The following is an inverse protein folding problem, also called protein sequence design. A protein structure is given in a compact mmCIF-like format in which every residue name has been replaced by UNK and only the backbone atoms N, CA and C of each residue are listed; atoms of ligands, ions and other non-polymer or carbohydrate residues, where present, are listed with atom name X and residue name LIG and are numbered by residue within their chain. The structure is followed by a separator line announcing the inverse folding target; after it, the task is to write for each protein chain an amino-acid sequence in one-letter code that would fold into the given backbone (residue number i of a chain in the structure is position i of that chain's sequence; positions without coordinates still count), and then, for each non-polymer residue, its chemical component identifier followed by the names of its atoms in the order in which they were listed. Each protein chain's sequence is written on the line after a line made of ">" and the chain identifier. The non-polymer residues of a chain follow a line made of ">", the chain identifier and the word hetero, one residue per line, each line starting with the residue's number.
data_IF_249127796819
#
_entry.id   IF_249127796819
#
_cell.length_a   1.000
_cell.length_b   1.000
_cell.length_c   1.000
_cell.angle_alpha   90.00
_cell.angle_beta   90.00
_cell.angle_gamma   90.00
#
_symmetry.space_group_name_H-M   'P 1'
#
loop_
_entity.id
_entity.type
_entity.pdbx_description
1 polymer ?
#
# COMPACT_ATOMS: atom_id res chain seq x y z
N UNK A 1 -16.66 -8.89 7.81
CA UNK A 1 -16.99 -8.12 6.11
C UNK A 1 -15.54 -7.94 5.45
N UNK A 2 -15.08 -8.63 4.04
CA UNK A 2 -13.59 -8.33 3.94
C UNK A 2 -14.04 -7.23 2.84
N UNK A 3 -12.73 -6.06 2.76
CA UNK A 3 -12.94 -4.91 2.00
C UNK A 3 -12.57 -5.58 0.33
N UNK A 4 -13.33 -5.72 -0.41
CA UNK A 4 -12.96 -5.43 -2.06
C UNK A 4 -12.28 -3.95 -2.83
N UNK A 5 -10.85 -4.41 -2.72
CA UNK A 5 -10.50 -2.91 -2.84
C UNK A 5 -10.43 -2.38 -4.32
N UNK A 6 -10.77 -3.38 -5.04
CA UNK A 6 -11.62 -2.63 -6.35
C UNK A 6 -12.69 -2.45 -6.81
N UNK A 7 -13.66 -2.87 -5.49
CA UNK A 7 -15.10 -2.28 -6.17
C UNK A 7 -15.51 -1.51 -4.66
N UNK A 8 -15.69 -1.56 -3.22
CA UNK A 8 -15.75 -1.07 -2.42
C UNK A 8 -15.05 0.50 -2.41
N UNK A 9 -15.91 1.46 -1.82
CA UNK A 9 -15.98 2.71 -1.09
C UNK A 9 -15.04 2.82 0.16
N UNK A 10 -13.96 3.57 0.17
CA UNK A 10 -13.14 3.36 1.38
C UNK A 10 -13.87 4.41 2.72
N UNK A 11 -14.97 4.72 2.00
CA UNK A 11 -16.13 6.10 2.88
C UNK A 11 -17.16 5.34 4.44
N UNK A 12 -16.90 4.25 3.97
CA UNK A 12 -17.43 3.28 5.45
C UNK A 12 -16.09 2.80 6.15
N UNK A 13 -15.05 2.98 5.56
CA UNK A 13 -13.75 2.32 6.45
C UNK A 13 -13.41 3.51 7.82
N UNK A 14 -13.89 4.59 8.07
CA UNK A 14 -13.71 5.17 9.42
C UNK A 14 -14.44 4.50 10.79
N UNK A 15 -15.98 4.27 10.15
CA UNK A 15 -16.94 3.64 11.19
C UNK A 15 -16.01 2.32 11.61
N UNK A 16 -15.61 1.64 11.15
CA UNK A 16 -15.18 0.14 10.84
C UNK A 16 -14.08 0.34 11.68
N UNK A 17 -13.14 1.29 11.27
CA UNK A 17 -11.80 1.49 12.07
C UNK A 17 -11.77 2.40 13.36
N UNK A 18 -12.95 2.48 13.77
CA UNK A 18 -13.54 3.27 14.54
C UNK A 18 -12.89 4.98 14.97
N UNK A 19 -12.33 5.01 14.21
CA UNK A 19 -11.85 6.75 13.40
C UNK A 19 -12.85 7.65 14.16
N UNK A 20 -12.38 7.96 15.50
CA UNK A 20 -12.80 9.42 15.89
C UNK A 20 -13.98 8.65 17.64
N UNK A 21 -13.51 7.09 17.93
CA UNK A 21 -14.37 6.88 19.65
C UNK A 21 -12.77 7.26 20.38
N UNK A 22 -12.89 7.98 21.28
CA UNK A 22 -12.60 8.83 22.75
C UNK A 22 -11.51 7.91 23.34
N UNK A 23 -11.14 6.34 22.79
CA UNK A 23 -9.62 5.73 23.31
C UNK A 23 -9.08 4.72 22.42
N UNK A 24 -9.83 4.60 21.06
CA UNK A 24 -8.21 4.46 20.03
C UNK A 24 -8.46 5.16 18.55
N UNK A 25 -7.28 5.70 18.54
CA UNK A 25 -6.73 6.37 17.66
C UNK A 25 -6.86 5.11 16.34
N UNK A 26 -7.93 5.71 15.10
CA UNK A 26 -8.40 5.24 14.35
C UNK A 26 -7.18 5.19 12.76
N UNK A 27 -5.74 5.45 13.54
CA UNK A 27 -4.67 5.03 12.96
C UNK A 27 -4.25 4.12 12.25
N UNK A 28 -3.84 3.96 10.69
CA UNK A 28 -3.54 3.20 10.21
C UNK A 28 -2.07 2.91 9.99
N UNK A 29 -0.99 2.48 10.60
CA UNK A 29 0.67 2.44 11.13
C UNK A 29 1.13 1.48 9.57
N UNK A 30 0.18 0.61 8.75
CA UNK A 30 0.84 -0.04 7.60
C UNK A 30 -0.54 -0.58 7.22
N UNK A 31 -0.31 -0.35 5.77
CA UNK A 31 -0.68 -1.13 4.46
C UNK A 31 0.26 -2.24 4.33
N UNK A 32 -0.38 -3.44 4.65
CA UNK A 32 0.62 -4.23 4.04
C UNK A 32 -0.32 -4.92 2.60
N UNK A 33 0.47 -5.34 1.22
CA UNK A 33 0.01 -5.52 0.20
C UNK A 33 0.95 -6.60 -0.10
N UNK A 34 0.84 -8.03 -0.19
CA UNK A 34 1.23 -9.03 -0.74
C UNK A 34 0.50 -9.98 -1.62
N UNK A 35 1.02 -9.75 -3.28
CA UNK A 35 0.95 -9.99 -4.64
C UNK A 35 -0.28 -9.74 -5.20
N UNK A 36 -0.64 -8.61 -4.79
CA UNK A 36 -2.18 -8.20 -5.30
C UNK A 36 -2.70 -7.82 -6.83
N UNK A 37 -0.75 -7.89 -7.18
CA UNK A 37 -0.90 -7.17 -8.18
C UNK A 37 -0.39 -7.92 -9.97
N UNK A 38 -1.00 -8.59 -10.47
CA UNK A 38 -0.91 -9.49 -11.41
C UNK A 38 -1.36 -9.72 -13.08
N UNK A 39 -2.11 -8.33 -13.14
CA UNK A 39 -2.25 -7.43 -14.55
C UNK A 39 -2.18 -6.26 -14.60
N UNK A 40 -2.44 -5.47 -15.35
CA UNK A 40 -2.43 -4.09 -15.58
C UNK A 40 -3.64 -3.39 -15.22
N UNK A 41 -4.67 -3.85 -15.35
CA UNK A 41 -6.56 -3.55 -14.47
C UNK A 41 -6.57 -3.11 -13.30
N UNK A 42 -5.39 -4.37 -12.34
CA UNK A 42 -5.55 -4.16 -11.15
C UNK A 42 -4.37 -2.85 -10.67
N UNK A 43 -3.96 -2.57 -11.15
CA UNK A 43 -3.13 -1.03 -11.13
C UNK A 43 -3.54 0.19 -10.22
N UNK A 44 -4.44 0.52 -10.79
CA UNK A 44 -5.18 1.89 -10.90
C UNK A 44 -5.96 1.60 -9.43
N UNK A 45 -7.17 0.54 -9.62
CA UNK A 45 -7.93 0.42 -8.38
C UNK A 45 -6.84 0.11 -7.18
N UNK A 46 -5.67 -0.53 -7.14
CA UNK A 46 -4.59 -0.85 -6.36
C UNK A 46 -4.00 0.57 -5.22
N UNK A 47 -3.75 1.08 -6.28
CA UNK A 47 -2.61 2.42 -5.96
C UNK A 47 -4.26 3.19 -5.44
N UNK A 48 -5.30 3.24 -5.83
CA UNK A 48 -6.19 4.03 -5.49
C UNK A 48 -6.68 3.91 -4.01
N UNK A 49 -6.65 2.48 -4.09
CA UNK A 49 -7.37 1.83 -2.35
C UNK A 49 -6.01 1.97 -1.30
N UNK A 50 -4.26 1.82 -1.71
CA UNK A 50 -3.59 2.42 -0.97
C UNK A 50 -3.12 3.72 -0.02
N UNK A 51 -3.44 4.76 -1.77
CA UNK A 51 -3.51 6.06 -1.45
C UNK A 51 -4.98 7.01 -0.71
N UNK A 52 -5.84 6.32 -0.22
CA UNK A 52 -6.96 6.54 0.08
C UNK A 52 -6.63 6.04 1.54
N UNK A 53 -6.46 5.14 1.71
CA UNK A 53 -6.10 4.54 2.95
C UNK A 53 -5.15 5.25 3.75
N UNK A 54 -4.00 5.11 3.20
CA UNK A 54 -2.70 6.60 3.93
C UNK A 54 -3.51 7.75 4.30
N UNK A 55 -4.24 8.28 3.59
CA UNK A 55 -4.78 9.42 4.09
C UNK A 55 -5.78 9.60 4.35
N UNK A 56 -6.58 8.63 4.76
CA UNK A 56 -7.63 8.70 6.10
C UNK A 56 -7.02 8.56 6.74
N UNK A 57 -6.15 7.72 7.40
CA UNK A 57 -4.89 7.40 8.62
C UNK A 57 -4.12 9.01 8.90
N UNK A 58 -3.98 9.60 7.84
CA UNK A 58 -3.24 10.85 7.88
C UNK A 58 -4.13 12.40 9.12
N UNK A 59 -5.51 12.08 8.50
CA UNK A 59 -6.41 12.90 9.14
C UNK A 59 -6.83 12.53 10.05
N UNK A 60 -6.96 11.17 10.74
CA UNK A 60 -6.66 10.37 11.85
C UNK A 60 -5.83 11.05 12.68
N UNK A 61 -4.58 11.68 12.60
CA UNK A 61 -2.92 11.25 13.18
C UNK A 61 -2.60 12.67 13.29
N UNK A 62 -1.61 13.08 14.33
CA UNK A 62 -1.03 13.84 14.60
C UNK A 62 -0.24 14.96 13.59
N UNK A 63 -0.10 13.97 12.72
CA UNK A 63 1.54 13.85 11.64
C UNK A 63 2.42 12.39 11.57
N UNK A 64 1.80 11.62 11.68
CA UNK A 64 2.43 10.00 11.84
C UNK A 64 2.36 9.81 10.61
N UNK A 65 2.96 9.26 9.46
CA UNK A 65 2.40 8.59 8.06
C UNK A 65 1.90 7.27 8.57
N UNK A 66 1.84 6.99 7.54
CA UNK A 66 0.87 5.23 7.42
C UNK A 66 2.25 5.21 6.43
N UNK A 67 2.74 3.81 6.68
CA UNK A 67 3.54 3.19 5.82
C UNK A 67 3.16 2.03 4.42
N UNK A 68 3.01 2.05 3.30
CA UNK A 68 2.14 1.12 2.28
C UNK A 68 3.86 -0.14 2.04
N UNK A 69 3.39 -0.77 2.28
CA UNK A 69 4.75 -1.97 1.88
C UNK A 69 3.93 -3.10 1.37
N UNK A 70 4.43 -3.19 -0.14
CA UNK A 70 3.95 -3.51 -0.90
C UNK A 70 4.88 -4.89 -1.81
N UNK A 71 4.89 -6.58 -1.09
CA UNK A 71 5.53 -7.54 -1.58
C UNK A 71 4.74 -7.56 -2.99
N UNK A 72 5.52 -8.43 -3.78
CA UNK A 72 5.03 -8.82 -4.90
C UNK A 72 6.11 -9.95 -6.02
N UNK A 73 5.05 -10.59 -6.86
CA UNK A 73 5.75 -11.41 -7.55
C UNK A 73 6.17 -10.70 -8.75
N UNK A 74 7.51 -10.75 -9.43
CA UNK A 74 7.69 -10.42 -10.61
C UNK A 74 7.50 -11.07 -11.91
N UNK A 75 6.11 -10.91 -11.94
CA UNK A 75 4.96 -11.28 -13.81
C UNK A 75 5.46 -11.11 -14.42
N UNK A 76 5.45 -9.89 -15.08
CA UNK A 76 5.85 -9.32 -16.43
C UNK A 76 6.44 -7.62 -16.08
N UNK A 77 7.52 -7.88 -17.37
CA UNK A 77 8.25 -6.27 -16.96
C UNK A 77 7.19 -5.41 -17.13
N UNK A 78 6.33 -5.17 -17.86
CA UNK A 78 4.71 -3.93 -18.25
C UNK A 78 4.12 -4.17 -16.97
N UNK A 79 3.74 -5.32 -16.27
CA UNK A 79 2.65 -5.24 -15.27
C UNK A 79 3.68 -4.56 -14.19
N UNK A 80 4.45 -4.96 -14.07
CA UNK A 80 5.81 -3.89 -13.01
C UNK A 80 6.05 -2.58 -13.46
N UNK A 81 6.14 -2.49 -14.65
CA UNK A 81 6.90 -1.05 -15.04
C UNK A 81 5.26 -0.15 -15.25
N UNK A 82 4.12 -0.74 -15.32
CA UNK A 82 2.65 0.00 -14.82
C UNK A 82 2.18 0.51 -13.34
N UNK A 83 2.72 -0.81 -12.72
CA UNK A 83 2.16 -0.43 -10.99
C UNK A 83 3.57 0.92 -10.94
N UNK A 84 4.77 0.55 -10.92
CA UNK A 84 6.19 1.90 -10.39
C UNK A 84 5.62 3.08 -11.00
N UNK A 85 5.35 3.28 -11.97
CA UNK A 85 4.76 4.04 -12.89
C UNK A 85 3.88 4.88 -12.58
N UNK A 86 2.67 4.40 -11.53
CA UNK A 86 1.29 4.78 -10.71
C UNK A 86 1.50 5.09 -9.52
N UNK A 87 2.55 4.27 -8.87
CA UNK A 87 2.29 3.69 -7.20
C UNK A 87 3.19 5.26 -6.99
N UNK A 88 4.22 5.69 -7.88
CA UNK A 88 5.01 6.60 -8.01
C UNK A 88 4.58 8.42 -7.73
N UNK A 89 3.36 8.76 -8.47
CA UNK A 89 3.04 9.17 -8.74
C UNK A 89 2.16 10.29 -7.24
N UNK A 90 1.70 9.18 -6.53
CA UNK A 90 1.27 9.72 -5.36
C UNK A 90 2.28 8.82 -4.11
N UNK A 91 3.58 8.24 -3.93
CA UNK A 91 3.76 8.02 -3.25
C UNK A 91 5.60 8.04 -3.69
N UNK A 92 6.41 8.41 -2.62
CA UNK A 92 8.06 8.32 -2.36
C UNK A 92 8.23 6.62 -2.07
N UNK A 93 8.88 6.38 -3.03
CA UNK A 93 8.96 4.81 -3.17
C UNK A 93 10.14 4.46 -2.95
N UNK A 94 10.85 3.46 -2.18
CA UNK A 94 11.94 2.85 -2.10
C UNK A 94 11.80 1.40 -2.35
N UNK A 95 12.75 0.41 -2.77
CA UNK A 95 13.00 -1.14 -2.75
C UNK A 95 13.48 -1.24 -1.52
N UNK A 96 13.28 -2.14 -0.91
CA UNK A 96 13.65 -3.34 0.10
C UNK A 96 15.25 -3.71 -0.02
N UNK A 97 16.35 -3.37 0.60
CA UNK A 97 17.19 -4.48 -0.20
C UNK A 97 18.00 -5.28 0.66
N UNK A 98 18.38 -6.24 0.37
CA UNK A 98 18.34 -7.35 0.45
C UNK A 98 19.07 -7.83 1.82
N UNK A 99 19.85 -7.19 2.52
CA UNK A 99 20.37 -7.38 3.95
C UNK A 99 19.18 -7.15 4.52
N UNK A 100 17.96 -6.53 4.53
CA UNK A 100 17.02 -6.44 5.29
C UNK A 100 15.66 -7.86 4.75
N UNK A 101 16.05 -8.86 4.03
CA UNK A 101 15.07 -9.95 3.72
C UNK A 101 15.44 -11.17 3.86
N UNK A 102 14.36 -11.84 3.92
CA UNK A 102 14.60 -13.47 4.04
C UNK A 102 15.45 -14.02 2.76
N UNK A 103 16.02 -15.30 2.90
CA UNK A 103 16.81 -15.49 1.65
C UNK A 103 15.35 -15.56 0.55
N UNK A 104 13.99 -15.52 0.84
CA UNK A 104 13.42 -16.17 -0.51
C UNK A 104 12.27 -14.96 -0.60
N UNK A 105 13.38 -13.67 -0.11
CA UNK A 105 12.17 -12.57 -0.99
C UNK A 105 13.87 -11.82 -1.39
N UNK A 106 15.27 -12.31 -1.68
CA UNK A 106 16.05 -11.47 -2.17
C UNK A 106 15.99 -11.51 -3.45
N UNK A 107 17.17 -10.75 -4.14
CA UNK A 107 17.06 -10.81 -5.40
C UNK A 107 16.85 -11.79 -6.18
N UNK A 108 16.52 -12.20 -7.73
CA UNK A 108 16.76 -13.28 -8.12
C UNK A 108 15.62 -14.43 -7.49
N UNK A 109 14.99 -14.22 -6.54
CA UNK A 109 14.06 -15.10 -6.02
C UNK A 109 12.55 -15.00 -6.55
N UNK A 110 12.61 -13.91 -7.64
CA UNK A 110 11.51 -13.78 -8.51
C UNK A 110 10.35 -13.03 -7.64
N UNK A 111 10.53 -12.32 -6.61
CA UNK A 111 10.18 -11.12 -5.24
C UNK A 111 10.90 -9.94 -5.92
N UNK A 112 10.25 -8.89 -5.00
CA UNK A 112 10.62 -7.63 -5.07
C UNK A 112 9.31 -7.10 -3.76
N UNK A 113 9.98 -6.24 -2.60
CA UNK A 113 9.53 -5.32 -1.52
C UNK A 113 9.67 -3.82 -1.92
N UNK A 114 8.73 -3.25 -1.90
CA UNK A 114 8.40 -1.72 -1.65
C UNK A 114 8.50 -1.15 -0.71
N UNK A 115 8.32 -0.42 0.02
CA UNK A 115 7.65 0.73 0.54
C UNK A 115 7.80 2.35 0.46
N UNK A 116 6.22 2.75 0.40
CA UNK A 116 5.71 4.01 0.31
C UNK A 116 5.61 4.74 1.36
N UNK A 117 5.87 6.11 1.26
CA UNK A 117 5.12 6.75 2.12
C UNK A 117 4.45 8.18 0.91
N UNK A 118 2.97 8.37 1.28
CA UNK A 118 2.32 9.00 0.38
C UNK A 118 2.95 10.32 0.38
N UNK A 119 3.25 11.44 -0.70
CA UNK A 119 3.73 12.24 -0.72
C UNK A 119 2.57 13.42 0.04
N UNK A 120 3.19 15.03 0.50
CA UNK A 120 2.63 15.58 1.16
C UNK A 120 2.95 15.62 2.84
N UNK A 121 3.94 15.10 2.91
CA UNK A 121 4.90 15.36 4.82
C UNK A 121 5.44 16.76 4.17
#
# INVERSE_FOLDING_TARGET
>A
MALDWELDSLAALPGLLKVGSVHQSGMIDAVIACDCIYNEALVDPFVRTCTELCRLSEAASSGKPTLCIVAQQLRSPTVFHCWLSEFQKAFNVWRVPDELLTEDLKENSGFVMHVGLLHGM
#
